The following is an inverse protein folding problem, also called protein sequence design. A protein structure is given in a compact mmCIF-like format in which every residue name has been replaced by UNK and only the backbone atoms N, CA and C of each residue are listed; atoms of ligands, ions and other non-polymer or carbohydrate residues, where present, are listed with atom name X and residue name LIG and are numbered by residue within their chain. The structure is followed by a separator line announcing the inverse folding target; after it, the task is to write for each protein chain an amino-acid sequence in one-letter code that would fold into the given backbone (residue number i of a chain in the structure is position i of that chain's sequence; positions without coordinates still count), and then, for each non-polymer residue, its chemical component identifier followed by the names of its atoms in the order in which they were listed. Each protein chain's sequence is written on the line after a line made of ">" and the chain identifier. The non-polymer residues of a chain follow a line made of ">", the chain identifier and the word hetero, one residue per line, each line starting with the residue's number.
data_IF_975096910653
#
_entry.id   IF_975096910653
#
_cell.length_a   1.000
_cell.length_b   1.000
_cell.length_c   1.000
_cell.angle_alpha   90.00
_cell.angle_beta   90.00
_cell.angle_gamma   90.00
#
_symmetry.space_group_name_H-M   'P 1'
#
loop_
_entity.id
_entity.type
_entity.pdbx_description
1 polymer ?
#
# COMPACT_ATOMS: atom_id res chain seq x y z
N UNK A 1 -57.59 26.26 -11.48
CA UNK A 1 -56.59 24.75 -11.49
C UNK A 1 -55.42 25.34 -12.36
N UNK A 2 -54.25 25.34 -12.07
CA UNK A 2 -53.10 25.16 -12.47
C UNK A 2 -51.87 24.06 -11.85
N UNK A 3 -51.89 22.80 -12.74
CA UNK A 3 -51.03 21.62 -12.13
C UNK A 3 -50.11 22.07 -12.75
N UNK A 4 -48.87 21.17 -12.31
CA UNK A 4 -47.45 20.81 -13.17
C UNK A 4 -46.12 21.77 -12.83
N UNK A 5 -44.71 21.73 -12.24
CA UNK A 5 -44.32 20.06 -12.38
C UNK A 5 -43.11 20.52 -10.76
N UNK A 6 -43.40 19.77 -10.00
CA UNK A 6 -42.33 19.26 -9.10
C UNK A 6 -40.91 18.59 -10.42
N UNK A 7 -40.09 18.70 -10.32
CA UNK A 7 -39.27 18.43 -10.73
C UNK A 7 -38.43 17.59 -9.95
N UNK A 8 -38.46 16.11 -10.35
CA UNK A 8 -37.94 14.94 -9.08
C UNK A 8 -36.18 14.80 -9.62
N UNK A 9 -35.82 15.51 -9.22
CA UNK A 9 -33.84 15.75 -8.77
C UNK A 9 -33.69 14.30 -8.40
N UNK A 10 -33.72 13.04 -9.36
CA UNK A 10 -33.24 11.86 -9.56
C UNK A 10 -31.51 11.88 -9.11
N UNK A 11 -31.49 12.64 -7.98
CA UNK A 11 -30.09 12.26 -7.68
C UNK A 11 -29.40 10.70 -7.32
N UNK A 12 -28.83 10.66 -8.52
CA UNK A 12 -28.51 9.10 -8.11
C UNK A 12 -27.21 9.02 -7.22
N UNK A 13 -27.89 8.09 -6.28
CA UNK A 13 -27.07 7.82 -4.90
C UNK A 13 -25.49 7.12 -6.02
N UNK A 14 -24.42 7.96 -5.37
CA UNK A 14 -23.38 7.56 -6.01
C UNK A 14 -23.16 6.36 -4.59
N UNK A 15 -23.13 5.10 -5.20
CA UNK A 15 -22.46 3.98 -3.85
C UNK A 15 -21.34 3.98 -3.87
N UNK A 16 -20.51 4.00 -2.58
CA UNK A 16 -18.83 3.93 -2.73
C UNK A 16 -18.70 2.87 -2.24
N UNK A 17 -17.32 2.44 -2.03
CA UNK A 17 -16.65 1.09 -2.05
C UNK A 17 -15.69 1.51 -0.97
N UNK A 18 -15.39 1.06 0.27
CA UNK A 18 -14.47 1.44 1.80
C UNK A 18 -13.21 0.08 1.61
N UNK A 19 -12.12 0.75 1.87
CA UNK A 19 -10.84 -0.24 1.89
C UNK A 19 -10.31 0.24 3.17
N UNK A 20 -10.36 -0.91 3.86
CA UNK A 20 -9.23 -0.53 5.13
C UNK A 20 -7.74 -1.68 4.87
N UNK A 21 -6.98 -1.05 5.02
CA UNK A 21 -5.50 -2.19 5.09
C UNK A 21 -4.82 -1.29 6.70
N UNK A 22 -4.99 -2.32 7.67
CA UNK A 22 -4.23 -2.59 9.01
C UNK A 22 -3.04 -2.69 9.08
N UNK A 23 -1.97 -1.86 9.02
CA UNK A 23 -0.98 -2.43 9.06
C UNK A 23 0.10 -2.26 10.71
N UNK A 24 0.50 -2.37 10.36
CA UNK A 24 1.64 -2.74 12.52
C UNK A 24 1.71 -1.10 12.55
N UNK A 25 2.24 0.42 11.69
CA UNK A 25 2.27 1.62 12.78
C UNK A 25 1.01 2.01 12.35
N UNK A 26 0.34 1.82 11.24
CA UNK A 26 -0.95 3.11 11.39
C UNK A 26 -2.26 2.10 10.20
N UNK A 27 -2.88 2.62 10.40
CA UNK A 27 -4.20 1.88 9.32
C UNK A 27 -4.50 3.20 8.06
N UNK A 28 -4.63 2.48 7.08
CA UNK A 28 -5.32 3.45 6.09
C UNK A 28 -6.74 2.78 5.48
N UNK A 29 -7.33 4.25 5.46
CA UNK A 29 -8.95 3.88 5.42
C UNK A 29 -9.07 4.36 3.97
N UNK A 30 -9.70 4.38 2.85
CA UNK A 30 -10.02 4.98 1.66
C UNK A 30 -11.57 4.70 1.20
N UNK A 31 -12.07 5.54 0.60
CA UNK A 31 -13.10 5.83 0.15
C UNK A 31 -12.93 5.53 -2.00
N UNK A 32 -13.97 4.74 -2.32
CA UNK A 32 -13.79 4.65 -3.97
C UNK A 32 -15.05 5.10 -4.53
N UNK A 33 -14.99 5.61 -5.31
CA UNK A 33 -16.38 6.08 -5.89
C UNK A 33 -15.88 4.70 -7.75
N UNK A 34 -16.31 3.55 -7.78
CA UNK A 34 -15.94 2.67 -8.24
C UNK A 34 -14.54 2.59 -8.33
N UNK A 35 -13.55 2.93 -9.28
CA UNK A 35 -12.37 2.79 -9.16
C UNK A 35 -11.47 3.98 -8.75
N UNK A 36 -12.11 5.45 -8.80
CA UNK A 36 -12.26 6.23 -8.56
C UNK A 36 -11.32 6.86 -7.01
N UNK A 37 -10.40 6.82 -6.68
CA UNK A 37 -10.04 7.49 -4.96
C UNK A 37 -10.85 8.45 -5.05
N UNK A 38 -11.44 8.66 -3.90
CA UNK A 38 -12.52 10.13 -3.83
C UNK A 38 -12.17 10.50 -2.19
N UNK A 39 -12.04 9.75 -1.39
CA UNK A 39 -11.08 9.88 0.10
C UNK A 39 -9.89 9.17 0.44
N UNK A 40 -9.32 9.47 1.56
CA UNK A 40 -8.25 9.21 2.35
C UNK A 40 -7.36 9.25 2.99
N UNK A 41 -7.37 8.61 4.29
CA UNK A 41 -7.02 8.67 5.97
C UNK A 41 -5.96 7.68 6.58
N UNK A 42 -5.13 8.45 6.66
CA UNK A 42 -4.22 7.66 7.84
C UNK A 42 -4.72 7.48 8.96
N UNK A 43 -5.16 6.64 9.82
CA UNK A 43 -4.96 6.62 11.00
C UNK A 43 -3.91 5.82 12.01
N UNK A 44 -3.58 6.44 12.80
CA UNK A 44 -2.78 5.67 13.82
C UNK A 44 -3.05 4.83 14.90
N UNK A 45 -4.39 4.82 15.53
CA UNK A 45 -5.47 4.05 16.17
C UNK A 45 -6.39 3.48 15.04
N UNK A 46 -6.87 3.05 14.84
CA UNK A 46 -8.40 2.95 14.22
C UNK A 46 -9.41 2.14 15.07
N UNK A 47 -10.60 2.06 14.84
CA UNK A 47 -11.50 1.80 15.87
C UNK A 47 -13.10 2.09 15.03
N UNK A 48 -13.89 1.60 15.70
CA UNK A 48 -14.70 1.78 14.46
C UNK A 48 -16.00 3.25 14.66
N UNK A 49 -15.38 3.87 15.67
CA UNK A 49 -16.48 5.38 15.58
C UNK A 49 -15.13 5.91 14.41
N UNK A 50 -13.99 5.57 14.40
CA UNK A 50 -13.10 7.04 13.35
C UNK A 50 -13.22 5.91 11.74
N UNK A 51 -13.79 4.96 11.48
CA UNK A 51 -14.54 4.14 10.59
C UNK A 51 -16.19 4.61 9.77
N UNK A 52 -16.89 5.26 11.10
CA UNK A 52 -17.90 5.56 10.71
C UNK A 52 -17.71 6.96 10.61
N UNK A 53 -16.74 8.10 11.04
CA UNK A 53 -16.77 9.04 11.00
C UNK A 53 -16.04 9.61 9.65
N UNK A 54 -15.05 8.49 9.32
CA UNK A 54 -14.70 8.73 7.91
C UNK A 54 -15.78 8.53 6.57
N UNK A 55 -16.56 7.70 6.53
CA UNK A 55 -17.54 7.08 6.20
C UNK A 55 -18.61 8.12 6.01
N UNK A 56 -18.66 8.87 6.61
CA UNK A 56 -19.78 9.70 7.32
C UNK A 56 -21.50 9.64 7.13
N UNK A 57 -21.55 10.07 5.65
CA UNK A 57 -23.28 10.40 5.25
C UNK A 57 -23.25 9.10 3.84
N UNK A 58 -22.10 8.64 3.42
CA UNK A 58 -21.93 8.20 2.18
C UNK A 58 -22.80 7.29 2.54
N UNK A 59 -23.07 6.01 1.22
CA UNK A 59 -23.78 5.37 0.96
C UNK A 59 -22.84 4.62 0.57
N UNK A 60 -22.81 2.99 0.52
CA UNK A 60 -21.77 2.06 0.62
C UNK A 60 -22.10 0.68 -0.07
N UNK A 61 -21.81 0.48 -1.29
CA UNK A 61 -21.99 -0.99 -1.93
C UNK A 61 -21.50 -2.05 -1.20
N UNK A 62 -20.11 -1.64 -1.06
CA UNK A 62 -19.49 -2.63 -0.12
C UNK A 62 -17.89 -2.27 0.64
N UNK A 63 -17.73 -3.36 0.79
CA UNK A 63 -15.87 -3.23 1.70
C UNK A 63 -15.45 -4.65 1.96
N UNK A 64 -13.73 -3.80 2.12
CA UNK A 64 -12.43 -5.10 2.21
C UNK A 64 -11.99 -4.23 3.34
N UNK A 65 -11.67 -5.34 4.04
CA UNK A 65 -10.90 -5.46 5.20
C UNK A 65 -9.29 -6.36 4.97
N UNK A 66 -7.92 -5.70 5.25
CA UNK A 66 -6.83 -6.19 5.60
C UNK A 66 -6.65 -5.98 6.87
N UNK A 67 -5.31 -6.98 7.14
CA UNK A 67 -4.26 -6.29 8.57
C UNK A 67 -3.39 -7.52 8.57
N UNK A 68 -2.15 -7.41 8.61
CA UNK A 68 -0.72 -7.54 9.31
C UNK A 68 -0.23 -7.22 10.40
N UNK A 69 -1.33 -6.85 11.20
CA UNK A 69 -1.50 -6.26 12.63
C UNK A 69 -2.43 -7.14 12.98
N UNK A 70 -2.58 -7.39 14.32
CA UNK A 70 -3.53 -7.76 15.56
C UNK A 70 -4.93 -7.09 14.44
N UNK A 71 -5.96 -8.12 14.15
CA UNK A 71 -6.98 -7.90 14.22
C UNK A 71 -7.97 -7.06 14.93
N UNK A 72 -9.25 -6.35 14.77
CA UNK A 72 -9.97 -5.73 15.36
C UNK A 72 -11.00 -6.25 14.83
N UNK A 73 -11.48 -6.81 15.57
CA UNK A 73 -12.75 -7.53 15.59
C UNK A 73 -13.83 -6.52 15.48
N UNK A 74 -13.82 -5.80 16.35
CA UNK A 74 -15.35 -4.63 16.25
C UNK A 74 -14.83 -3.60 14.88
N UNK A 75 -14.09 -3.34 14.63
CA UNK A 75 -13.86 -2.58 13.31
C UNK A 75 -14.54 -3.51 12.12
N UNK A 76 -14.25 -4.76 12.07
CA UNK A 76 -14.66 -5.75 11.02
C UNK A 76 -16.54 -6.34 11.62
N UNK A 77 -16.71 -5.35 12.36
CA UNK A 77 -18.23 -5.67 13.04
C UNK A 77 -19.05 -5.01 12.18
N UNK A 78 -18.06 -3.69 12.57
CA UNK A 78 -18.45 -2.41 11.99
C UNK A 78 -18.68 -2.43 10.50
N UNK A 79 -17.87 -2.48 9.55
CA UNK A 79 -17.44 -2.89 8.09
C UNK A 79 -18.72 -3.46 7.98
N UNK A 80 -18.92 -4.65 8.63
CA UNK A 80 -20.11 -5.66 8.02
C UNK A 80 -21.82 -4.97 8.51
N UNK A 81 -21.60 -4.32 9.25
CA UNK A 81 -22.92 -3.58 9.47
C UNK A 81 -23.64 -2.33 8.75
N UNK A 82 -22.12 -1.65 8.80
CA UNK A 82 -22.34 -0.30 7.06
C UNK A 82 -22.20 -0.83 5.82
N UNK A 83 -21.55 -1.66 5.85
CA UNK A 83 -21.47 -2.24 4.02
C UNK A 83 -22.28 -3.29 3.70
N UNK A 84 -23.29 -3.31 3.13
CA UNK A 84 -24.37 -4.35 2.66
C UNK A 84 -23.34 -5.61 1.75
N UNK A 85 -22.14 -5.08 1.43
CA UNK A 85 -20.96 -6.59 1.18
C UNK A 85 -19.73 -6.37 1.89
N UNK A 86 -19.48 -6.92 3.21
CA UNK A 86 -18.30 -7.02 3.31
C UNK A 86 -17.67 -8.05 3.67
N UNK A 87 -16.32 -7.97 2.91
CA UNK A 87 -15.03 -9.37 2.97
C UNK A 87 -13.66 -8.83 3.84
N UNK A 88 -12.64 -10.00 4.36
CA UNK A 88 -11.86 -9.88 4.60
C UNK A 88 -11.26 -10.64 3.73
N UNK A 89 -9.74 -9.96 2.94
CA UNK A 89 -8.98 -9.87 2.40
C UNK A 89 -8.50 -11.34 3.05
N UNK A 90 -8.47 -12.75 2.95
CA UNK A 90 -7.87 -14.04 3.38
C UNK A 90 -7.02 -15.03 2.19
N UNK A 91 -5.96 -15.87 2.25
CA UNK A 91 -5.32 -16.49 1.28
C UNK A 91 -6.19 -17.59 0.06
N UNK A 92 -7.44 -17.75 0.92
CA UNK A 92 -8.78 -18.50 0.26
C UNK A 92 -9.47 -17.27 -1.03
N UNK A 93 -9.14 -15.85 -0.38
CA UNK A 93 -10.08 -15.41 -1.32
C UNK A 93 -9.59 -14.96 -3.04
N UNK A 94 -10.08 -14.78 -4.02
CA UNK A 94 -9.68 -15.04 -4.79
C UNK A 94 -9.57 -13.35 -5.72
N UNK A 95 -8.54 -13.42 -6.23
CA UNK A 95 -7.70 -12.13 -6.29
C UNK A 95 -7.43 -12.45 -8.48
N UNK A 96 -6.79 -11.25 -9.06
CA UNK A 96 -6.74 -11.52 -10.44
C UNK A 96 -5.43 -11.60 -10.74
N UNK A 97 -5.02 -12.13 -9.81
CA UNK A 97 -3.60 -12.57 -10.85
C UNK A 97 -3.45 -14.14 -9.87
N UNK A 98 -2.26 -15.04 -10.03
CA UNK A 98 -1.81 -16.10 -9.90
C UNK A 98 -0.84 -16.34 -8.71
N UNK A 99 -1.09 -16.42 -7.64
CA UNK A 99 -0.65 -16.37 -6.28
C UNK A 99 0.44 -17.62 -6.33
N UNK A 100 1.92 -17.51 -6.56
CA UNK A 100 2.91 -18.75 -6.83
C UNK A 100 3.64 -18.94 -5.39
N UNK A 101 2.72 -18.73 -4.19
CA UNK A 101 3.51 -18.80 -3.04
C UNK A 101 3.61 -20.03 -2.52
N UNK A 102 4.43 -20.51 -1.85
CA UNK A 102 4.89 -22.26 -1.33
C UNK A 102 3.55 -22.17 0.21
N UNK A 103 3.71 -20.92 0.84
CA UNK A 103 2.93 -20.97 1.97
C UNK A 103 2.08 -19.65 1.86
N UNK A 104 1.15 -19.65 0.93
CA UNK A 104 0.12 -18.69 0.60
C UNK A 104 -1.14 -18.15 1.82
N UNK A 105 -0.79 -18.97 3.17
CA UNK A 105 -1.39 -18.69 4.50
C UNK A 105 -0.71 -17.78 5.21
N UNK A 106 1.04 -17.89 4.52
CA UNK A 106 1.70 -16.90 5.41
C UNK A 106 2.00 -15.56 4.68
N UNK A 107 1.50 -15.23 3.44
CA UNK A 107 1.58 -14.34 2.68
C UNK A 107 0.69 -12.85 3.53
N UNK A 108 1.73 -12.11 3.83
CA UNK A 108 1.00 -10.84 3.58
C UNK A 108 -0.35 -10.25 2.91
N UNK A 109 -1.46 -10.35 3.34
CA UNK A 109 -2.89 -9.50 2.48
C UNK A 109 -2.46 -8.94 2.12
N UNK A 110 -1.72 -7.10 2.68
CA UNK A 110 -1.11 -6.42 2.03
C UNK A 110 -0.16 -6.03 0.72
N UNK A 111 0.69 -7.23 0.75
CA UNK A 111 1.62 -7.76 -0.22
C UNK A 111 0.62 -8.16 -1.24
N UNK A 112 -0.03 -8.74 -1.30
CA UNK A 112 -1.47 -9.18 -2.40
C UNK A 112 -1.76 -8.60 -2.74
N UNK A 113 -2.85 -7.63 -2.00
CA UNK A 113 -3.38 -5.88 -2.33
C UNK A 113 -2.37 -5.31 -3.13
N UNK A 114 -1.09 -4.72 -2.53
CA UNK A 114 -0.07 -4.61 -3.93
C UNK A 114 -0.07 -4.63 -4.86
N UNK A 115 0.47 -6.37 -5.04
CA UNK A 115 0.95 -6.69 -6.01
C UNK A 115 -0.61 -6.91 -7.03
N UNK A 116 -1.59 -6.79 -6.83
CA UNK A 116 -2.92 -6.41 -8.17
C UNK A 116 -3.30 -5.02 -7.74
N UNK A 117 -2.83 -4.35 -6.97
CA UNK A 117 -3.20 -2.89 -7.39
C UNK A 117 -2.06 -2.53 -8.59
N UNK A 118 -0.22 -2.77 -8.63
CA UNK A 118 0.46 -2.83 -9.90
C UNK A 118 -0.20 -3.45 -11.20
N UNK A 119 -0.93 -4.58 -10.62
CA UNK A 119 -1.08 -5.48 -11.67
C UNK A 119 -2.09 -5.13 -12.75
N UNK A 120 -3.54 -4.55 -11.91
CA UNK A 120 -4.56 -3.52 -12.75
C UNK A 120 -3.75 -2.32 -13.51
N UNK A 121 -2.69 -1.77 -13.13
CA UNK A 121 -1.99 -0.54 -14.05
C UNK A 121 -1.35 -0.89 -15.13
N UNK A 122 -0.38 -2.21 -14.71
CA UNK A 122 0.55 -2.62 -15.74
C UNK A 122 0.64 -4.05 -16.15
N UNK A 123 -0.77 -4.82 -16.14
CA UNK A 123 -0.74 -6.22 -16.67
C UNK A 123 -0.22 -6.82 -18.16
N UNK A 124 0.17 -7.43 -18.39
CA UNK A 124 0.63 -7.93 -19.52
C UNK A 124 2.55 -7.22 -19.98
N UNK A 125 3.31 -6.96 -18.29
CA UNK A 125 4.77 -6.61 -18.09
C UNK A 125 5.16 -7.13 -17.03
N UNK A 126 6.46 -7.52 -16.66
CA UNK A 126 6.65 -7.79 -15.37
C UNK A 126 7.03 -6.74 -14.45
N UNK A 127 6.51 -6.77 -13.53
CA UNK A 127 6.33 -5.70 -12.28
C UNK A 127 7.15 -6.12 -11.00
N UNK A 128 8.55 -5.25 -10.33
CA UNK A 128 9.10 -5.32 -9.01
C UNK A 128 8.02 -3.94 -8.66
N UNK A 129 7.32 -4.79 -7.43
CA UNK A 129 6.15 -3.69 -6.34
C UNK A 129 7.31 -3.75 -5.15
N UNK A 130 7.60 -2.48 -4.89
CA UNK A 130 8.38 -2.02 -3.40
C UNK A 130 7.19 -1.35 -2.71
N UNK A 131 7.52 -1.91 -1.61
CA UNK A 131 5.97 -1.13 -0.72
C UNK A 131 6.88 -0.95 0.37
N UNK A 132 7.44 0.64 0.09
CA UNK A 132 8.69 1.36 1.79
C UNK A 132 7.59 1.69 2.45
N UNK A 133 7.25 1.35 3.24
CA UNK A 133 6.78 1.33 5.18
C UNK A 133 7.89 1.08 6.27
N UNK A 134 6.63 0.81 7.25
CA UNK A 134 7.97 0.34 8.12
C UNK A 134 8.89 -0.76 8.55
N UNK A 135 8.60 -2.38 7.49
CA UNK A 135 9.14 -2.91 6.36
C UNK A 135 9.24 -2.49 4.80
N UNK A 136 10.61 -2.83 4.52
CA UNK A 136 10.46 -2.81 2.50
C UNK A 136 10.40 -4.36 2.05
N UNK A 137 9.37 -4.13 1.40
CA UNK A 137 9.37 -6.05 0.70
C UNK A 137 9.47 -5.37 -0.82
N UNK A 138 9.70 -6.39 -1.49
CA UNK A 138 10.51 -6.44 -2.88
C UNK A 138 9.85 -7.73 -3.40
N UNK A 139 8.72 -7.63 -4.00
CA UNK A 139 7.55 -8.49 -4.98
C UNK A 139 7.45 -8.76 -6.14
N UNK A 140 7.78 -9.51 -6.70
CA UNK A 140 7.39 -10.24 -8.22
C UNK A 140 6.19 -10.31 -8.82
N UNK A 141 5.36 -9.79 -10.20
CA UNK A 141 4.57 -10.27 -10.64
C UNK A 141 5.03 -10.61 -12.06
N UNK A 142 5.19 -11.29 -12.83
CA UNK A 142 5.39 -11.51 -14.26
C UNK A 142 4.41 -10.92 -15.18
N UNK A 143 4.79 -11.53 -16.36
CA UNK A 143 3.79 -10.43 -17.73
C UNK A 143 2.37 -10.89 -17.56
N UNK A 144 2.86 -12.54 -17.15
CA UNK A 144 1.35 -13.57 -17.25
C UNK A 144 0.86 -13.71 -15.71
N UNK A 145 0.88 -12.37 -14.63
CA UNK A 145 0.07 -12.08 -13.61
C UNK A 145 -0.05 -12.92 -12.84
N UNK A 146 1.30 -13.85 -12.59
CA UNK A 146 2.23 -14.46 -11.63
C UNK A 146 2.70 -13.79 -10.88
N UNK A 147 2.38 -13.77 -9.02
CA UNK A 147 2.71 -13.84 -8.41
C UNK A 147 4.15 -14.71 -7.66
N UNK A 148 5.28 -14.35 -7.68
CA UNK A 148 6.25 -15.37 -7.62
C UNK A 148 6.58 -15.36 -6.15
N UNK A 149 6.51 -14.07 -5.03
CA UNK A 149 7.06 -13.62 -3.79
C UNK A 149 8.14 -12.57 -4.12
N UNK A 150 8.34 -12.56 -3.05
CA UNK A 150 9.54 -11.43 -2.92
C UNK A 150 10.26 -11.49 -1.60
N UNK A 151 11.56 -10.72 -1.46
CA UNK A 151 12.09 -10.38 0.05
C UNK A 151 11.53 -8.98 0.82
N UNK A 152 11.54 -9.30 2.12
CA UNK A 152 11.20 -8.46 3.48
C UNK A 152 12.64 -7.73 3.89
N UNK A 153 12.81 -6.67 3.84
CA UNK A 153 13.94 -6.10 4.75
C UNK A 153 13.58 -5.10 5.20
N UNK A 154 14.33 -4.55 6.46
CA UNK A 154 13.90 -3.05 7.47
C UNK A 154 13.77 -2.06 6.37
N UNK A 155 12.86 -1.28 6.97
CA UNK A 155 12.44 -0.17 6.37
C UNK A 155 13.22 1.33 6.71
N UNK A 156 13.64 2.16 6.18
CA UNK A 156 14.72 3.48 6.39
C UNK A 156 14.49 3.36 7.90
N UNK A 157 13.65 4.17 8.48
CA UNK A 157 12.54 5.03 9.74
C UNK A 157 13.23 3.15 10.42
N UNK A 158 13.37 1.91 10.35
CA UNK A 158 13.78 0.95 11.26
C UNK A 158 15.23 0.80 11.24
N UNK A 159 15.98 1.04 10.01
CA UNK A 159 17.41 0.42 9.69
C UNK A 159 18.02 1.70 10.88
N UNK A 160 17.66 2.95 10.96
CA UNK A 160 17.84 4.12 11.82
C UNK A 160 17.54 3.85 13.02
N UNK A 161 16.73 3.42 13.36
CA UNK A 161 16.57 3.14 14.99
C UNK A 161 17.05 1.88 15.47
N UNK A 162 17.09 1.12 14.26
CA UNK A 162 18.12 -0.22 14.75
C UNK A 162 19.73 0.01 15.38
N UNK A 163 20.06 1.02 13.89
CA UNK A 163 21.74 1.38 15.15
C UNK A 163 21.70 2.47 15.77
N UNK A 164 20.44 2.83 16.30
CA UNK A 164 20.59 3.12 18.05
C UNK A 164 20.73 2.75 18.62
N UNK A 165 19.71 1.54 18.82
CA UNK A 165 19.41 0.72 19.64
C UNK A 165 20.32 -0.24 20.15
N UNK A 166 20.86 -0.89 18.86
CA UNK A 166 21.58 -2.09 19.37
C UNK A 166 23.46 -1.54 19.38
N UNK A 167 23.64 -0.15 19.27
CA UNK A 167 25.00 -0.17 19.41
C UNK A 167 25.28 1.38 20.55
N UNK A 168 26.20 1.16 21.34
CA UNK A 168 26.16 2.28 22.58
C UNK A 168 26.62 3.51 22.13
N UNK A 169 26.56 3.97 21.26
CA UNK A 169 27.10 5.57 20.47
C UNK A 169 26.67 6.22 19.41
N UNK A 170 26.26 5.41 18.42
CA UNK A 170 25.21 5.78 17.52
C UNK A 170 24.02 6.93 17.75
N UNK A 171 23.61 7.95 17.58
CA UNK A 171 22.57 8.83 17.59
C UNK A 171 21.69 8.39 17.09
N UNK A 172 20.40 8.86 17.66
CA UNK A 172 19.18 8.95 16.91
C UNK A 172 19.16 9.53 15.96
N UNK A 173 19.10 9.34 14.30
CA UNK A 173 18.98 10.19 13.55
C UNK A 173 17.41 9.72 12.59
N UNK A 174 16.39 11.54 12.94
CA UNK A 174 15.36 11.65 11.78
C UNK A 174 15.47 10.57 10.95
N UNK A 175 14.02 10.91 10.26
CA UNK A 175 14.17 10.28 8.97
C UNK A 175 14.18 11.38 8.19
N UNK A 176 15.09 10.95 6.93
CA UNK A 176 15.53 11.95 5.93
C UNK A 176 14.66 12.36 4.77
N UNK A 177 13.92 13.32 4.77
CA UNK A 177 13.22 14.04 3.98
C UNK A 177 13.52 14.41 2.73
N UNK A 178 14.65 15.08 2.97
CA UNK A 178 15.62 15.77 2.04
C UNK A 178 16.87 14.77 1.49
N UNK A 179 15.95 13.56 0.58
CA UNK A 179 17.07 12.73 0.31
C UNK A 179 17.81 13.39 -1.11
N UNK A 180 17.05 13.77 -1.94
CA UNK A 180 17.78 14.67 -3.43
C UNK A 180 19.53 14.83 -2.72
N UNK A 181 19.39 15.67 -1.55
CA UNK A 181 20.71 16.42 -1.35
C UNK A 181 21.62 15.60 -0.22
N UNK A 182 20.85 14.97 0.66
CA UNK A 182 21.72 13.90 1.49
C UNK A 182 22.20 13.06 0.33
N UNK A 183 21.95 12.60 -1.11
CA UNK A 183 22.21 11.67 -1.91
C UNK A 183 23.05 11.81 -2.89
N UNK A 184 23.37 13.26 -2.50
CA UNK A 184 24.56 13.98 -4.13
C UNK A 184 26.00 13.42 -3.73
N UNK A 185 25.93 13.49 -2.28
CA UNK A 185 27.51 12.33 -1.81
C UNK A 185 27.48 11.40 -1.92
N UNK A 186 28.50 10.53 -2.45
CA UNK A 186 28.46 8.66 -2.01
C UNK A 186 28.58 8.30 -0.34
N UNK A 187 29.24 9.28 0.12
CA UNK A 187 30.09 8.94 1.66
C UNK A 187 29.84 10.24 2.49
N UNK A 188 29.28 9.37 3.59
CA UNK A 188 28.88 11.23 4.53
C UNK A 188 30.15 11.66 5.44
N UNK A 189 30.26 12.57 5.71
CA UNK A 189 31.19 13.01 6.75
C UNK A 189 31.31 13.81 7.58
N UNK A 190 29.94 13.01 8.44
CA UNK A 190 29.94 12.58 9.91
C UNK A 190 29.19 11.67 10.10
N UNK A 191 28.73 11.46 11.10
CA UNK A 191 28.15 10.04 11.94
C UNK A 191 26.78 9.89 11.81
N UNK A 192 26.50 11.44 11.16
CA UNK A 192 24.58 11.49 11.29
C UNK A 192 24.75 11.40 9.87
N UNK A 193 25.62 11.84 8.79
CA UNK A 193 25.54 11.96 6.99
C UNK A 193 25.97 10.51 6.97
N UNK A 194 26.48 9.92 7.77
CA UNK A 194 27.01 8.24 7.80
C UNK A 194 25.89 7.25 7.67
N UNK A 195 25.16 7.82 8.98
CA UNK A 195 23.94 6.60 9.31
C UNK A 195 23.22 7.35 8.27
N UNK A 196 22.43 7.95 7.62
CA UNK A 196 21.50 8.38 6.86
C UNK A 196 21.63 7.99 5.54
N UNK A 197 22.78 7.95 4.74
CA UNK A 197 22.99 7.65 3.91
C UNK A 197 23.28 6.05 3.80
N UNK A 198 23.45 5.69 4.63
CA UNK A 198 23.90 4.35 4.83
C UNK A 198 22.77 3.60 4.85
N UNK A 199 21.31 4.15 5.04
CA UNK A 199 20.10 3.62 5.58
C UNK A 199 19.31 4.09 4.23
N UNK A 200 19.38 4.86 3.85
CA UNK A 200 18.63 5.50 2.34
C UNK A 200 19.41 4.29 0.97
N UNK A 201 20.69 4.47 0.91
CA UNK A 201 21.19 3.59 -0.16
C UNK A 201 21.39 2.22 0.09
N UNK A 202 20.96 1.81 1.17
CA UNK A 202 20.68 0.13 1.10
C UNK A 202 19.13 -0.38 0.81
N UNK A 203 18.33 0.36 0.56
CA UNK A 203 17.37 0.31 0.27
C UNK A 203 17.15 0.49 -1.03
N UNK A 204 17.74 1.37 -1.75
CA UNK A 204 18.05 1.84 -3.51
C UNK A 204 18.71 1.44 -3.89
N UNK A 205 19.92 0.63 -3.35
CA UNK A 205 20.66 -0.27 -3.87
C UNK A 205 20.03 -1.88 -4.12
N UNK A 206 19.45 -1.94 -3.14
CA UNK A 206 18.72 -3.15 -2.97
C UNK A 206 17.20 -3.20 -4.53
N UNK A 207 16.73 -2.18 -4.70
CA UNK A 207 15.66 -2.26 -5.83
C UNK A 207 16.08 -2.05 -7.33
N UNK A 208 17.59 -1.67 -7.16
CA UNK A 208 18.29 -1.29 -8.33
C UNK A 208 19.05 -2.99 -8.26
N UNK A 209 19.50 -3.95 -7.45
CA UNK A 209 19.92 -5.21 -7.34
C UNK A 209 18.71 -6.23 -7.64
N UNK A 210 17.30 -5.76 -7.37
CA UNK A 210 16.58 -6.98 -7.53
C UNK A 210 15.98 -6.80 -9.74
N UNK A 211 16.09 -5.19 -9.97
CA UNK A 211 15.77 -4.21 -10.97
C UNK A 211 16.35 -5.39 -12.23
N UNK A 212 17.89 -5.39 -11.90
CA UNK A 212 18.94 -5.93 -13.03
C UNK A 212 19.16 -6.86 -12.97
N UNK A 213 18.39 -8.12 -12.38
CA UNK A 213 17.96 -9.65 -12.08
C UNK A 213 17.03 -9.93 -12.81
N UNK A 214 15.83 -8.87 -13.01
CA UNK A 214 14.64 -9.43 -13.72
C UNK A 214 14.46 -8.75 -14.81
N UNK A 215 13.72 -8.93 -16.17
CA UNK A 215 13.66 -8.59 -17.15
C UNK A 215 14.08 -7.39 -17.65
N UNK A 216 14.10 -6.90 -18.72
CA UNK A 216 15.07 -5.34 -18.69
C UNK A 216 13.52 -4.41 -18.95
N UNK A 217 12.45 -4.78 -19.55
CA UNK A 217 11.43 -3.69 -19.35
C UNK A 217 10.63 -4.01 -17.68
N UNK A 218 10.76 -4.71 -16.85
CA UNK A 218 9.91 -4.42 -15.58
C UNK A 218 9.52 -3.29 -15.23
N UNK A 219 8.64 -2.87 -14.82
CA UNK A 219 7.94 -1.52 -14.03
C UNK A 219 7.89 -1.84 -12.82
N UNK A 220 9.24 -0.64 -12.14
CA UNK A 220 9.49 -1.19 -10.75
C UNK A 220 8.36 -0.02 -10.51
N UNK A 221 7.44 -0.39 -9.00
CA UNK A 221 6.14 0.54 -8.22
C UNK A 221 6.92 0.58 -7.32
N UNK A 222 7.04 2.23 -6.83
CA UNK A 222 7.11 2.34 -5.72
C UNK A 222 5.84 2.68 -4.75
N UNK A 223 5.31 2.01 -3.45
CA UNK A 223 4.67 1.96 -2.47
C UNK A 223 4.65 2.82 -1.21
N UNK A 224 3.90 2.74 -0.26
CA UNK A 224 4.37 2.96 0.43
C UNK A 224 4.73 4.98 1.13
N UNK A 225 4.78 5.01 2.66
CA UNK A 225 5.27 6.30 2.90
C UNK A 225 6.63 6.51 2.33
N UNK A 226 7.27 6.07 2.08
CA UNK A 226 8.69 6.13 1.47
C UNK A 226 8.96 6.32 -0.22
N UNK A 227 7.73 5.87 -0.89
CA UNK A 227 7.69 5.88 -2.23
C UNK A 227 8.21 7.09 -2.70
N UNK A 228 7.67 8.26 -2.55
CA UNK A 228 8.31 9.34 -3.38
C UNK A 228 9.63 9.83 -3.01
N UNK A 229 10.13 9.65 -1.90
CA UNK A 229 11.42 10.11 -1.17
C UNK A 229 12.04 8.95 -1.85
N UNK A 230 11.79 7.80 -2.41
CA UNK A 230 12.82 7.07 -2.91
C UNK A 230 13.33 7.13 -4.21
N UNK A 231 12.16 7.57 -4.87
CA UNK A 231 11.90 7.72 -6.26
C UNK A 231 12.59 8.62 -6.96
N UNK A 232 13.24 9.93 -6.17
CA UNK A 232 13.77 11.23 -6.17
C UNK A 232 15.17 10.74 -6.50
N UNK A 233 15.74 9.54 -5.75
CA UNK A 233 17.11 8.87 -5.53
C UNK A 233 17.52 7.97 -6.54
N UNK A 234 16.50 7.52 -7.44
CA UNK A 234 16.49 5.77 -8.36
C UNK A 234 17.25 6.91 -9.28
N UNK A 235 17.88 5.96 -9.94
CA UNK A 235 18.42 6.68 -11.21
C UNK A 235 17.97 6.19 -12.52
N UNK A 236 16.80 5.34 -12.31
CA UNK A 236 16.23 4.79 -13.41
C UNK A 236 14.07 4.97 -13.39
N UNK A 237 13.92 4.87 -14.38
CA UNK A 237 12.45 5.11 -14.42
C UNK A 237 11.59 4.24 -13.09
N UNK A 238 10.71 5.04 -12.41
CA UNK A 238 10.30 4.75 -11.19
C UNK A 238 8.76 4.70 -11.21
N UNK A 239 7.58 4.30 -11.11
CA UNK A 239 6.10 4.43 -10.84
C UNK A 239 5.90 4.65 -9.46
N UNK A 240 5.26 5.95 -8.91
CA UNK A 240 4.94 5.52 -7.39
C UNK A 240 3.71 5.46 -7.56
N UNK A 241 3.08 5.16 -6.37
CA UNK A 241 1.74 4.79 -6.03
C UNK A 241 1.64 4.51 -3.91
N UNK A 242 1.29 6.10 -4.05
CA UNK A 242 0.94 6.17 -2.79
C UNK A 242 -0.12 5.10 -1.43
N UNK A 243 -1.39 4.47 -2.79
CA UNK A 243 -2.19 4.10 -2.26
C UNK A 243 -2.62 2.84 -2.47
N UNK A 244 -1.28 1.82 -3.34
CA UNK A 244 -1.23 0.82 -4.12
C UNK A 244 -2.09 -0.01 -3.52
N UNK A 245 -1.85 -0.35 -1.98
CA UNK A 245 -2.25 -1.05 -1.29
C UNK A 245 -3.96 -1.14 -1.32
N UNK A 246 -4.48 0.13 -0.99
CA UNK A 246 -5.89 0.17 -0.94
C UNK A 246 -6.36 0.03 -2.00
N UNK A 247 -5.96 0.46 -3.47
CA UNK A 247 -6.14 0.40 -5.41
C UNK A 247 -5.85 -0.90 -5.03
N UNK A 248 -5.01 -1.94 -4.47
CA UNK A 248 -5.60 -3.59 -4.07
C UNK A 248 -6.50 -3.73 -4.23
N UNK A 249 -6.82 -3.40 -3.04
CA UNK A 249 -8.39 -3.61 -2.21
C UNK A 249 -9.48 -3.62 -2.98
N UNK A 250 -9.22 -2.54 -3.50
CA UNK A 250 -10.60 -1.90 -3.98
C UNK A 250 -10.71 -2.85 -5.94
N UNK A 251 -9.66 -3.41 -6.50
CA UNK A 251 -9.65 -4.48 -7.28
C UNK A 251 -10.36 -5.40 -6.93
N UNK A 252 -9.54 -5.82 -5.69
CA UNK A 252 -9.85 -7.45 -5.53
C UNK A 252 -11.59 -7.65 -4.81
N UNK A 253 -11.97 -6.22 -4.34
CA UNK A 253 -13.41 -6.43 -3.64
C UNK A 253 -14.13 -6.48 -5.02
N UNK A 254 -13.95 -5.39 -6.11
CA UNK A 254 -14.96 -5.32 -7.32
C UNK A 254 -14.77 -6.62 -8.27
N UNK A 255 -13.41 -7.54 -8.14
CA UNK A 255 -13.78 -8.73 -8.94
C UNK A 255 -14.41 -9.31 -8.40
N UNK A 256 -14.74 -9.82 -7.35
CA UNK A 256 -15.34 -10.21 -6.41
C UNK A 256 -16.74 -9.72 -6.17
N UNK A 257 -17.31 -9.11 -6.85
CA UNK A 257 -18.56 -8.41 -7.29
C UNK A 257 -19.31 -8.72 -8.55
N UNK A 258 -18.36 -9.27 -8.98
CA UNK A 258 -18.68 -9.85 -10.84
C UNK A 258 -18.62 -11.13 -10.82
N UNK A 259 -18.26 -11.72 -9.89
CA UNK A 259 -18.38 -13.43 -9.98
C UNK A 259 -19.09 -13.71 -9.19
#
# INVERSE_FOLDING_TARGET
>A
MAHNKKASLNTCIVAHYLTIDQGNSEAKIALWDDSELEDFRMEPALNPQRVSDFVGKRTLAGGIYCSVAREDVDVIRRLCHICPRAMRLTPDTPVPIRVDYRTPTTLGADRVAAAVGAWADYAGRPILVVDAGTAVTYDYVDAEGVYHGGNIAPGISMELRALHEFTARLPLVPFPEEMPSLCRELFGRDTREAIALGAVNSVVASIYYYRSRLPKDTVVVLGGGCGHHLASVCDFETRVDEHLVSKGLNRILLYNETN
#
